data_IF_538064759873
#
_entry.id   IF_538064759873
#
_cell.length_a   1.000
_cell.length_b   1.000
_cell.length_c   1.000
_cell.angle_alpha   90.00
_cell.angle_beta   90.00
_cell.angle_gamma   90.00
#
_symmetry.space_group_name_H-M   'P 1'
#
loop_
_entity.id
_entity.type
_entity.pdbx_description
1 polymer ?
#
# COMPACT_ATOMS: atom_id res chain seq x y z
N UNK A 1 -15.81 -20.40 31.17
CA UNK A 1 -15.60 -18.38 31.60
C UNK A 1 -15.02 -18.02 30.03
N UNK A 2 -15.67 -17.62 29.47
CA UNK A 2 -15.07 -16.86 28.29
C UNK A 2 -15.58 -15.72 28.41
N UNK A 3 -15.27 -14.36 28.55
CA UNK A 3 -15.41 -13.33 28.33
C UNK A 3 -14.96 -12.54 27.52
N UNK A 4 -15.30 -12.78 25.90
CA UNK A 4 -15.33 -11.74 24.80
C UNK A 4 -15.30 -10.74 25.30
N UNK A 5 -14.38 -9.98 25.66
CA UNK A 5 -13.91 -8.48 25.70
C UNK A 5 -14.71 -7.71 24.76
N UNK A 6 -16.30 -7.78 24.75
CA UNK A 6 -16.73 -6.49 23.88
C UNK A 6 -16.36 -4.70 24.20
N UNK A 7 -15.74 -4.59 23.41
CA UNK A 7 -15.24 -3.02 23.20
C UNK A 7 -16.10 -2.11 24.10
N UNK A 8 -16.05 -1.35 24.91
CA UNK A 8 -16.95 -0.31 25.62
C UNK A 8 -17.54 0.22 24.42
N UNK A 9 -19.01 0.91 24.71
CA UNK A 9 -19.36 1.96 23.38
C UNK A 9 -18.71 2.70 22.57
N UNK A 10 -18.01 3.58 24.18
CA UNK A 10 -17.58 4.89 24.05
C UNK A 10 -15.91 4.45 23.36
N UNK A 11 -15.39 3.02 23.37
CA UNK A 11 -14.38 2.68 22.47
C UNK A 11 -14.35 2.39 21.16
N UNK A 12 -15.57 1.74 21.09
CA UNK A 12 -16.20 1.89 19.54
C UNK A 12 -16.27 3.29 18.88
N UNK A 13 -16.73 4.49 19.61
CA UNK A 13 -17.12 6.04 19.07
C UNK A 13 -15.90 6.17 18.94
N UNK A 14 -15.26 5.96 19.88
CA UNK A 14 -13.91 6.66 19.81
C UNK A 14 -12.55 6.52 18.06
N UNK A 15 -13.39 5.25 18.12
CA UNK A 15 -12.86 4.27 16.89
C UNK A 15 -13.42 4.72 15.83
N UNK A 16 -14.69 4.65 15.38
CA UNK A 16 -15.35 5.03 14.54
C UNK A 16 -14.83 6.73 14.03
N UNK A 17 -14.86 7.78 15.07
CA UNK A 17 -14.61 9.33 15.04
C UNK A 17 -12.99 8.84 14.60
N UNK A 18 -12.34 8.24 14.79
CA UNK A 18 -10.78 8.25 14.56
C UNK A 18 -10.50 7.80 13.25
N UNK A 19 -11.27 7.29 12.58
CA UNK A 19 -11.95 6.66 11.22
C UNK A 19 -12.10 7.02 10.16
N UNK A 20 -13.41 8.52 10.82
CA UNK A 20 -13.84 8.91 9.78
C UNK A 20 -12.58 10.18 9.76
N UNK A 21 -11.75 10.94 10.79
CA UNK A 21 -11.06 11.91 10.63
C UNK A 21 -9.67 11.35 9.83
N UNK A 22 -9.11 9.72 9.96
CA UNK A 22 -8.47 9.33 8.89
C UNK A 22 -8.85 9.38 7.40
N UNK A 23 -10.37 9.12 7.02
CA UNK A 23 -10.31 9.07 5.69
C UNK A 23 -10.91 10.63 5.04
N UNK A 24 -10.79 11.60 6.09
CA UNK A 24 -11.10 12.56 5.52
C UNK A 24 -9.68 13.26 5.45
N UNK A 25 -8.66 12.98 6.15
CA UNK A 25 -7.25 14.03 6.31
C UNK A 25 -6.81 13.64 4.58
N UNK A 26 -5.68 14.94 4.53
CA UNK A 26 -5.26 15.27 3.30
C UNK A 26 -4.16 14.17 2.62
N UNK A 27 -3.16 12.91 3.53
CA UNK A 27 -3.07 11.86 2.91
C UNK A 27 -4.01 10.71 2.01
N UNK A 28 -5.00 10.26 2.76
CA UNK A 28 -6.05 9.78 2.12
C UNK A 28 -6.79 10.68 1.07
N UNK A 29 -7.16 11.81 1.29
CA UNK A 29 -7.74 13.00 -0.27
C UNK A 29 -6.64 12.43 -0.99
N UNK A 30 -5.30 12.57 -1.54
CA UNK A 30 -4.28 12.74 -1.76
C UNK A 30 -4.21 11.57 -2.70
N UNK A 31 -4.51 10.58 -1.90
CA UNK A 31 -4.01 8.92 -2.38
C UNK A 31 -5.41 8.66 -3.33
N UNK A 32 -6.41 8.86 -2.61
CA UNK A 32 -7.96 9.02 -3.51
C UNK A 32 -7.80 9.71 -4.83
N UNK A 33 -7.32 10.87 -4.83
CA UNK A 33 -7.76 11.89 -5.99
C UNK A 33 -6.12 11.43 -7.04
N UNK A 34 -5.38 10.86 -6.47
CA UNK A 34 -4.24 10.48 -7.02
C UNK A 34 -4.32 8.97 -7.83
N UNK A 35 -5.29 7.98 -7.08
CA UNK A 35 -5.78 6.90 -7.88
C UNK A 35 -6.79 7.08 -8.87
N UNK A 36 -7.69 7.71 -8.71
CA UNK A 36 -8.69 8.59 -9.73
C UNK A 36 -7.94 8.95 -10.83
N UNK A 37 -6.69 9.80 -10.63
CA UNK A 37 -6.38 9.94 -11.85
C UNK A 37 -5.73 8.92 -12.66
N UNK A 38 -5.11 8.01 -12.05
CA UNK A 38 -4.12 7.04 -12.71
C UNK A 38 -5.71 5.85 -13.04
N UNK A 39 -6.79 5.32 -12.39
CA UNK A 39 -7.38 4.75 -13.31
C UNK A 39 -8.03 5.70 -13.98
N UNK A 40 -8.09 6.77 -14.34
CA UNK A 40 -8.77 7.46 -15.43
C UNK A 40 -7.96 7.54 -16.76
N UNK A 41 -6.45 7.29 -16.61
CA UNK A 41 -5.44 7.22 -17.71
C UNK A 41 -5.55 5.85 -18.21
N UNK A 42 -5.96 5.50 -19.29
CA UNK A 42 -5.75 4.46 -20.59
C UNK A 42 -3.94 3.73 -20.43
N UNK A 43 -2.59 4.88 -20.79
CA UNK A 43 -2.02 4.18 -21.09
C UNK A 43 -1.29 4.12 -19.84
N UNK A 44 -1.34 4.78 -18.44
CA UNK A 44 -0.98 4.32 -17.43
C UNK A 44 -1.35 2.96 -16.85
N UNK A 45 -2.89 2.92 -17.51
CA UNK A 45 -3.42 1.23 -17.22
C UNK A 45 -2.56 0.04 -17.42
N UNK A 46 -2.92 0.29 -19.18
CA UNK A 46 -1.88 -0.52 -19.78
C UNK A 46 -0.45 -0.70 -19.49
N UNK A 47 -0.09 -0.08 -18.95
CA UNK A 47 1.82 0.24 -19.07
C UNK A 47 1.47 -1.05 -17.07
N UNK A 48 0.89 -0.62 -16.19
CA UNK A 48 0.46 -1.27 -15.11
C UNK A 48 0.07 -2.80 -15.46
N UNK A 49 -0.86 -3.33 -16.29
CA UNK A 49 -1.19 -4.28 -16.83
C UNK A 49 0.21 -5.32 -17.67
N UNK A 50 0.71 -4.81 -18.37
CA UNK A 50 1.85 -5.24 -19.18
C UNK A 50 3.23 -5.24 -17.96
N UNK A 51 3.55 -4.57 -17.21
CA UNK A 51 3.93 -4.79 -15.91
C UNK A 51 3.84 -6.10 -14.92
N UNK A 52 2.83 -5.95 -14.73
CA UNK A 52 2.06 -7.19 -13.53
C UNK A 52 2.22 -8.86 -14.41
N UNK A 53 2.04 -8.50 -16.07
CA UNK A 53 2.20 -9.56 -16.60
C UNK A 53 3.49 -10.06 -16.73
N UNK A 54 4.45 -9.27 -17.11
CA UNK A 54 5.76 -9.28 -17.43
C UNK A 54 6.40 -10.04 -16.14
N UNK A 55 6.29 -9.41 -14.91
CA UNK A 55 6.47 -9.82 -13.23
C UNK A 55 5.97 -11.08 -12.94
N UNK A 56 4.88 -11.27 -13.89
CA UNK A 56 4.25 -13.22 -13.80
C UNK A 56 4.84 -14.27 -14.24
N UNK A 57 5.10 -13.95 -15.54
CA UNK A 57 6.30 -14.26 -16.47
C UNK A 57 7.77 -14.21 -15.72
N UNK A 58 8.25 -13.58 -15.44
CA UNK A 58 9.39 -13.77 -15.14
C UNK A 58 9.57 -14.51 -13.55
N UNK A 59 8.88 -14.53 -12.71
CA UNK A 59 8.71 -15.54 -11.29
C UNK A 59 8.10 -16.89 -11.94
N UNK A 60 7.30 -16.86 -13.21
CA UNK A 60 7.15 -18.87 -13.41
C UNK A 60 8.73 -19.20 -13.99
N UNK A 61 9.01 -18.08 -14.93
CA UNK A 61 10.40 -18.40 -15.74
C UNK A 61 11.96 -19.13 -14.84
N UNK A 62 11.27 -17.89 -13.68
CA UNK A 62 12.65 -18.22 -12.75
C UNK A 62 12.06 -19.40 -11.59
N UNK A 63 11.35 -19.55 -11.70
CA UNK A 63 10.48 -21.36 -10.91
C UNK A 63 11.21 -22.78 -11.60
N UNK A 64 10.69 -22.77 -13.15
CA UNK A 64 11.22 -23.27 -14.24
C UNK A 64 12.25 -23.09 -14.22
N UNK A 65 13.42 -22.21 -14.04
CA UNK A 65 14.83 -21.93 -14.14
C UNK A 65 15.21 -22.02 -16.29
N UNK A 66 13.68 -21.31 -16.53
CA UNK A 66 13.65 -21.23 -17.88
C UNK A 66 13.84 -19.65 -18.49
N UNK A 67 13.95 -18.69 -17.49
CA UNK A 67 14.47 -17.30 -17.45
C UNK A 67 15.59 -17.01 -18.04
N UNK A 68 15.06 -16.30 -18.80
CA UNK A 68 16.81 -15.84 -20.12
C UNK A 68 16.79 -13.87 -20.03
N UNK A 69 17.87 -13.56 -20.41
CA UNK A 69 18.41 -12.16 -20.97
C UNK A 69 16.97 -11.26 -21.53
N UNK A 70 16.43 -11.94 -22.56
CA UNK A 70 15.48 -11.41 -23.20
C UNK A 70 13.80 -10.66 -22.19
N UNK A 71 13.95 -11.84 -21.78
CA UNK A 71 12.64 -11.86 -20.05
C UNK A 71 13.44 -10.66 -19.44
N UNK A 72 14.45 -10.38 -18.51
CA UNK A 72 15.03 -9.16 -17.88
C UNK A 72 15.17 -8.14 -18.22
N UNK A 73 15.39 -7.70 -19.49
CA UNK A 73 15.35 -6.72 -20.32
C UNK A 73 14.31 -6.29 -20.43
N UNK A 74 13.37 -7.18 -21.19
CA UNK A 74 11.64 -6.59 -21.10
C UNK A 74 10.87 -5.96 -20.28
N UNK A 75 11.46 -6.58 -18.95
CA UNK A 75 10.75 -6.39 -17.18
C UNK A 75 11.08 -4.78 -17.34
N UNK A 76 12.75 -4.83 -16.98
CA UNK A 76 13.52 -3.79 -16.78
C UNK A 76 12.88 -2.03 -17.74
N UNK A 77 12.81 -2.75 -18.88
CA UNK A 77 11.65 -1.50 -20.09
C UNK A 77 10.93 -1.02 -19.18
N UNK A 78 10.32 -1.98 -18.99
CA UNK A 78 8.46 -1.84 -18.43
C UNK A 78 8.70 -1.07 -17.02
N UNK A 79 9.86 -1.49 -16.07
CA UNK A 79 10.36 -0.66 -14.91
C UNK A 79 10.27 0.37 -14.94
N UNK A 80 11.61 0.55 -16.33
CA UNK A 80 11.74 2.31 -16.71
C UNK A 80 10.69 3.10 -16.57
N UNK A 81 9.93 2.04 -17.87
CA UNK A 81 8.44 3.51 -18.23
C UNK A 81 7.43 3.27 -17.21
N UNK A 82 7.23 2.44 -16.05
CA UNK A 82 6.58 2.85 -14.72
C UNK A 82 6.91 3.50 -14.07
N UNK A 83 8.15 3.75 -14.01
CA UNK A 83 8.61 5.21 -13.19
C UNK A 83 8.95 6.49 -13.50
N UNK A 84 9.18 6.28 -14.86
CA UNK A 84 9.07 7.43 -15.84
C UNK A 84 7.87 8.18 -15.71
N UNK A 85 6.53 7.30 -15.54
CA UNK A 85 4.84 7.63 -16.02
C UNK A 85 4.91 8.25 -14.20
N UNK A 86 4.07 10.11 -14.58
CA UNK A 86 3.90 10.78 -13.56
C UNK A 86 3.05 10.36 -12.88
N UNK A 87 2.00 9.61 -13.28
CA UNK A 87 0.79 9.48 -12.67
C UNK A 87 0.71 8.00 -11.32
N UNK A 88 1.54 6.67 -11.83
CA UNK A 88 2.49 5.99 -11.29
C UNK A 88 2.86 6.28 -10.35
N UNK A 89 3.99 6.99 -10.72
CA UNK A 89 5.00 7.97 -9.47
C UNK A 89 3.84 8.54 -8.70
N UNK A 90 3.08 9.31 -9.04
CA UNK A 90 2.53 10.19 -8.48
C UNK A 90 1.27 9.26 -7.14
N UNK A 91 1.12 8.19 -7.96
CA UNK A 91 -0.09 7.31 -7.33
C UNK A 91 0.82 6.73 -6.02
N UNK A 92 2.07 6.31 -6.19
CA UNK A 92 3.29 5.65 -5.60
C UNK A 92 3.46 6.32 -4.17
N UNK A 93 3.69 8.05 -4.48
CA UNK A 93 4.34 8.48 -3.70
C UNK A 93 3.12 8.65 -2.22
N UNK A 94 1.98 9.18 -2.87
CA UNK A 94 0.99 9.11 -2.02
C UNK A 94 0.30 7.61 -1.19
N UNK A 95 0.88 6.77 -1.85
CA UNK A 95 1.20 5.08 -0.85
C UNK A 95 1.72 5.16 0.70
N UNK A 96 3.06 5.92 -0.37
CA UNK A 96 4.28 5.81 0.78
C UNK A 96 3.71 6.96 2.04
N UNK A 97 3.55 8.28 1.45
CA UNK A 97 2.82 9.13 2.13
C UNK A 97 1.66 8.61 3.65
N UNK A 98 0.66 7.56 2.89
CA UNK A 98 -0.18 7.20 3.78
C UNK A 98 0.39 6.23 5.17
N UNK A 99 1.44 5.50 4.44
CA UNK A 99 1.91 4.20 5.32
C UNK A 99 3.09 5.49 6.51
N UNK A 100 3.94 6.37 6.00
CA UNK A 100 4.16 7.31 6.94
C UNK A 100 3.37 7.67 8.24
N UNK A 101 2.29 8.09 7.44
CA UNK A 101 1.17 8.92 8.31
C UNK A 101 0.54 7.75 9.14
N UNK A 102 -0.10 6.45 8.18
CA UNK A 102 -0.18 6.00 9.97
C UNK A 102 0.78 5.30 10.81
N UNK A 103 1.84 5.29 10.28
CA UNK A 103 3.35 4.77 11.07
C UNK A 103 3.55 5.69 12.16
N UNK A 104 2.94 7.20 11.78
CA UNK A 104 2.65 8.10 12.90
C UNK A 104 1.71 7.84 13.95
N UNK A 105 0.71 7.74 13.50
CA UNK A 105 -0.83 7.92 14.14
C UNK A 105 -0.62 6.48 15.28
N UNK A 106 0.06 5.62 14.79
CA UNK A 106 0.47 4.15 15.65
C UNK A 106 1.37 4.62 16.44
N UNK A 107 2.54 5.44 16.47
CA UNK A 107 3.32 5.97 17.52
C UNK A 107 2.48 7.05 18.48
N UNK A 108 1.74 7.79 17.83
CA UNK A 108 1.26 8.59 19.29
C UNK A 108 0.16 7.97 20.01
N UNK A 109 -0.86 6.98 19.54
CA UNK A 109 -1.54 6.27 20.04
C UNK A 109 -1.04 5.43 21.26
N UNK A 110 0.52 4.68 20.67
CA UNK A 110 1.03 3.91 21.55
C UNK A 110 1.35 4.54 22.57
N UNK A 111 2.12 6.16 22.40
CA UNK A 111 2.43 7.22 23.43
C UNK A 111 1.46 7.34 24.65
N UNK A 112 -0.06 7.40 24.03
CA UNK A 112 -0.76 8.12 24.96
C UNK A 112 -0.77 6.67 25.61
N UNK A 113 -1.25 5.33 25.16
CA UNK A 113 -2.10 4.37 25.89
C UNK A 113 -0.98 4.05 26.60
N UNK A 114 0.12 3.81 26.35
CA UNK A 114 1.51 3.19 26.73
C UNK A 114 1.40 1.77 26.49
N UNK A 115 1.44 1.49 25.25
CA UNK A 115 0.99 -0.03 24.44
C UNK A 115 1.74 0.09 23.32
N UNK A 116 2.73 -0.65 23.03
CA UNK A 116 3.36 -0.48 21.49
C UNK A 116 2.59 -0.81 20.51
N UNK A 117 1.68 -0.54 20.09
CA UNK A 117 1.43 -0.80 18.80
C UNK A 117 1.97 -1.18 17.37
N UNK A 118 2.92 -0.42 17.17
CA UNK A 118 4.01 -0.79 16.54
C UNK A 118 5.05 -1.60 16.30
N UNK A 119 5.49 -2.08 17.61
CA UNK A 119 5.27 -3.70 17.62
C UNK A 119 4.81 -4.69 17.56
N UNK A 120 3.54 -4.83 18.10
CA UNK A 120 2.47 -5.56 17.83
C UNK A 120 2.08 -5.59 16.37
N UNK A 121 1.86 -4.57 15.08
CA UNK A 121 1.33 -4.57 13.64
C UNK A 121 3.14 -5.02 13.19
N UNK A 122 4.15 -5.67 13.73
CA UNK A 122 5.67 -6.19 13.29
C UNK A 122 5.28 -7.75 13.13
N UNK A 123 4.07 -8.31 13.59
CA UNK A 123 4.01 -10.24 12.80
C UNK A 123 2.79 -10.40 12.43
N UNK A 124 3.06 -10.48 11.30
CA UNK A 124 3.04 -11.44 10.30
C UNK A 124 3.15 -11.37 8.44
N UNK A 125 3.99 -10.62 8.17
CA UNK A 125 5.03 -10.40 7.09
C UNK A 125 6.52 -11.96 6.83
N UNK A 126 6.27 -12.85 7.73
CA UNK A 126 7.45 -14.11 7.17
C UNK A 126 7.40 -14.65 5.53
N UNK A 127 8.53 -14.09 5.35
CA UNK A 127 8.87 -14.51 3.64
C UNK A 127 8.39 -14.26 2.51
#
# INVERSE_FOLDING_TARGET
MNDHHKLTPTLVEAVDVLAENLTASEPFVALEGAYTRLQGDAQARDLQQRFKQADAVLRERQANRTLTQADMAHYRTLQAEMQANALIAGYQQTQQGIVAYLQDINRDLSQLLGVDFAGLAKRSGCC
#
